data_IF_047630412555
#
_entry.id   IF_047630412555
#
_cell.length_a   1.000
_cell.length_b   1.000
_cell.length_c   1.000
_cell.angle_alpha   90.00
_cell.angle_beta   90.00
_cell.angle_gamma   90.00
#
_symmetry.space_group_name_H-M   'P 1'
#
loop_
_entity.id
_entity.type
_entity.pdbx_description
1 polymer ?
#
# COMPACT_ATOMS: atom_id res chain seq x y z
N UNK A 1 -12.41 -11.21 -14.80
CA UNK A 1 -12.24 -9.51 -14.53
C UNK A 1 -12.72 -9.23 -15.97
N UNK A 2 -12.93 -8.01 -16.20
CA UNK A 2 -13.33 -7.36 -17.72
C UNK A 2 -12.53 -5.99 -18.22
N UNK A 3 -11.48 -6.76 -18.87
CA UNK A 3 -9.80 -5.77 -19.04
C UNK A 3 -10.16 -4.22 -19.57
N UNK A 4 -10.96 -4.30 -20.05
CA UNK A 4 -11.44 -3.15 -21.01
C UNK A 4 -12.31 -2.19 -19.90
N UNK A 5 -13.08 -2.55 -19.01
CA UNK A 5 -13.72 -1.12 -18.02
C UNK A 5 -12.38 -1.32 -17.07
N UNK A 6 -11.80 -2.46 -16.66
CA UNK A 6 -10.39 -1.76 -15.82
C UNK A 6 -9.19 -0.46 -16.44
N UNK A 7 -9.31 -0.81 -17.79
CA UNK A 7 -8.27 0.23 -18.08
C UNK A 7 -9.17 1.59 -18.22
N UNK A 8 -10.53 1.66 -18.38
CA UNK A 8 -11.86 2.51 -18.04
C UNK A 8 -11.96 3.30 -17.19
N UNK A 9 -11.78 2.43 -16.03
CA UNK A 9 -11.52 2.95 -14.50
C UNK A 9 -10.15 3.98 -14.30
N UNK A 10 -9.04 2.79 -14.77
CA UNK A 10 -7.81 3.96 -14.43
C UNK A 10 -7.37 5.04 -15.38
N UNK A 11 -8.17 5.01 -16.87
CA UNK A 11 -8.33 6.87 -17.38
C UNK A 11 -9.08 7.19 -16.90
N UNK A 12 -10.40 7.23 -16.03
CA UNK A 12 -11.25 7.79 -15.86
C UNK A 12 -10.31 8.55 -14.30
N UNK A 13 -9.71 7.79 -13.42
CA UNK A 13 -9.23 8.65 -12.74
C UNK A 13 -8.05 9.82 -13.03
N UNK A 14 -7.12 9.20 -13.98
CA UNK A 14 -6.19 9.86 -14.52
C UNK A 14 -6.97 11.36 -15.31
N UNK A 15 -8.40 11.22 -16.09
CA UNK A 15 -8.54 12.37 -16.43
C UNK A 15 -9.13 13.06 -15.87
N UNK A 16 -9.58 12.83 -14.47
CA UNK A 16 -10.30 13.31 -13.58
C UNK A 16 -8.80 14.52 -12.72
N UNK A 17 -7.80 13.79 -13.08
CA UNK A 17 -6.53 14.71 -12.21
C UNK A 17 -5.93 13.90 -11.43
N UNK A 18 -5.97 12.56 -10.84
CA UNK A 18 -5.54 11.65 -9.33
C UNK A 18 -4.10 11.73 -10.19
N UNK A 19 -3.08 12.66 -8.75
CA UNK A 19 -1.49 12.47 -9.30
C UNK A 19 -1.61 11.41 -8.69
N UNK A 20 -1.94 10.48 -8.16
CA UNK A 20 -1.40 8.80 -7.64
C UNK A 20 -2.71 8.02 -7.60
N UNK A 21 -2.53 6.61 -7.98
CA UNK A 21 -3.29 5.57 -8.18
C UNK A 21 -2.71 4.09 -7.34
N UNK A 22 -3.73 3.71 -6.42
CA UNK A 22 -3.24 2.79 -5.29
C UNK A 22 -4.38 1.49 -5.83
N UNK A 23 -3.63 0.39 -6.57
CA UNK A 23 -4.45 -0.53 -6.79
C UNK A 23 -4.12 -2.05 -6.40
N UNK A 24 -4.76 -2.77 -6.51
CA UNK A 24 -4.89 -4.19 -5.41
C UNK A 24 -5.07 -3.91 -4.06
N UNK A 25 -6.01 -2.93 -3.56
CA UNK A 25 -6.23 -2.46 -2.22
C UNK A 25 -7.49 -2.90 -1.55
N UNK A 26 -8.33 -2.46 -0.15
CA UNK A 26 -9.52 -3.26 -0.41
C UNK A 26 -10.41 -2.82 -1.36
N UNK A 27 -10.44 -1.65 -1.77
CA UNK A 27 -11.53 -0.99 -2.89
C UNK A 27 -11.55 -1.86 -4.32
N UNK A 28 -10.31 -2.67 -4.64
CA UNK A 28 -9.89 -3.75 -5.84
C UNK A 28 -10.17 -4.78 -5.55
N UNK A 29 -10.75 -5.17 -4.24
CA UNK A 29 -11.38 -6.58 -2.90
C UNK A 29 -9.88 -7.44 -2.91
N UNK A 30 -9.93 -7.56 -1.78
CA UNK A 30 -8.41 -8.42 -1.48
C UNK A 30 -8.75 -9.65 -1.97
N UNK A 31 -9.75 -10.35 -2.49
CA UNK A 31 -9.80 -11.62 -3.12
C UNK A 31 -9.02 -11.57 -4.39
N UNK A 32 -8.46 -10.84 -4.89
CA UNK A 32 -7.48 -10.44 -6.19
C UNK A 32 -6.13 -11.32 -5.63
N UNK A 33 -5.99 -11.04 -4.84
CA UNK A 33 -4.47 -11.85 -4.06
C UNK A 33 -4.72 -13.05 -3.69
N UNK A 34 -5.57 -13.75 -3.70
CA UNK A 34 -5.52 -15.12 -3.51
C UNK A 34 -5.34 -15.71 -4.89
N UNK A 35 -3.47 -16.43 -4.53
CA UNK A 35 -3.27 -17.33 -5.79
C UNK A 35 -4.49 -18.63 -6.52
N UNK A 36 -5.08 -18.20 -5.90
CA UNK A 36 -6.36 -19.73 -6.83
C UNK A 36 -7.09 -18.94 -7.55
N UNK A 37 -7.54 -17.52 -7.61
CA UNK A 37 -8.35 -16.31 -7.91
C UNK A 37 -7.21 -15.90 -9.06
N UNK A 38 -6.10 -15.73 -8.57
CA UNK A 38 -4.88 -15.10 -9.82
C UNK A 38 -5.07 -13.93 -10.42
N UNK A 39 -5.63 -13.07 -9.46
CA UNK A 39 -6.27 -11.81 -10.35
C UNK A 39 -5.09 -10.60 -10.09
N UNK A 40 -4.05 -10.63 -9.00
CA UNK A 40 -3.21 -9.24 -8.45
C UNK A 40 -2.43 -8.79 -9.51
N UNK A 41 -1.74 -10.69 -10.52
CA UNK A 41 -0.47 -9.48 -11.56
C UNK A 41 -1.22 -8.99 -12.49
N UNK A 42 -1.89 -9.76 -13.07
CA UNK A 42 -3.22 -8.91 -14.45
C UNK A 42 -3.86 -7.91 -14.16
N UNK A 43 -4.03 -7.34 -12.91
CA UNK A 43 -4.60 -6.01 -12.32
C UNK A 43 -3.80 -5.53 -12.39
N UNK A 44 -2.77 -5.51 -12.04
CA UNK A 44 -1.41 -4.71 -11.42
C UNK A 44 -0.93 -3.91 -12.92
N UNK A 45 -0.50 -5.36 -13.70
CA UNK A 45 -0.04 -4.65 -15.36
C UNK A 45 -0.76 -3.93 -16.03
N UNK A 46 -2.51 -4.35 -16.06
CA UNK A 46 -3.04 -3.23 -16.61
C UNK A 46 -3.23 -1.70 -16.23
N UNK A 47 -3.33 -2.06 -14.95
CA UNK A 47 -3.53 -0.62 -14.71
C UNK A 47 -1.64 0.55 -14.76
N UNK A 48 -0.44 -0.63 -15.04
CA UNK A 48 0.69 0.12 -15.37
C UNK A 48 0.51 0.32 -16.74
N UNK A 49 0.02 -0.28 -17.33
CA UNK A 49 0.27 0.06 -19.04
C UNK A 49 -0.58 1.32 -19.14
N UNK A 50 -1.71 1.57 -18.85
CA UNK A 50 -2.92 2.45 -19.00
C UNK A 50 -1.91 3.86 -18.07
N UNK A 51 -1.62 3.96 -17.30
CA UNK A 51 -0.87 4.89 -16.49
C UNK A 51 0.30 5.33 -17.18
N UNK A 52 1.21 4.08 -17.86
CA UNK A 52 2.28 4.22 -18.64
C UNK A 52 1.60 5.14 -19.88
N UNK A 53 0.40 4.85 -20.75
CA UNK A 53 0.24 5.43 -21.66
C UNK A 53 -0.36 6.70 -21.91
N UNK A 54 -0.73 6.68 -20.39
CA UNK A 54 -1.07 8.46 -20.20
C UNK A 54 0.03 9.34 -20.31
N UNK A 55 1.04 8.98 -19.61
CA UNK A 55 2.61 9.47 -19.39
C UNK A 55 3.38 9.66 -20.70
N UNK A 56 2.84 8.59 -21.13
CA UNK A 56 3.21 8.78 -23.03
C UNK A 56 2.77 9.52 -23.80
N UNK A 57 1.58 9.87 -23.87
CA UNK A 57 0.37 11.06 -24.33
C UNK A 57 1.11 12.14 -24.07
N UNK A 58 1.54 12.54 -22.81
CA UNK A 58 1.62 13.80 -22.40
C UNK A 58 0.83 14.20 -21.18
N UNK A 59 0.28 13.15 -20.48
CA UNK A 59 -0.27 12.99 -19.04
C UNK A 59 0.28 13.19 -18.29
N UNK A 60 0.05 13.38 -16.79
CA UNK A 60 0.99 13.84 -15.98
C UNK A 60 1.55 13.22 -15.18
N UNK A 61 2.54 12.73 -14.61
CA UNK A 61 3.39 11.56 -13.95
C UNK A 61 2.36 11.28 -12.96
N UNK A 62 2.59 10.01 -12.73
CA UNK A 62 1.32 9.54 -11.73
C UNK A 62 2.54 8.77 -10.63
N UNK A 63 1.90 8.70 -9.04
CA UNK A 63 2.21 7.78 -8.52
C UNK A 63 1.60 6.66 -8.03
N UNK A 64 1.81 5.46 -8.42
CA UNK A 64 2.03 4.52 -8.63
C UNK A 64 2.08 4.06 -7.30
N UNK A 65 0.82 3.48 -6.78
CA UNK A 65 1.06 2.24 -5.35
C UNK A 65 0.74 1.11 -5.29
N UNK A 66 0.94 -0.04 -5.12
CA UNK A 66 0.67 -1.31 -5.28
C UNK A 66 0.36 -1.58 -3.90
N UNK A 67 -1.13 -2.22 -3.83
CA UNK A 67 -1.53 -2.88 -2.20
C UNK A 67 -1.04 -4.30 -2.11
N UNK A 68 -0.70 -4.66 -1.22
CA UNK A 68 0.30 -5.76 -0.81
C UNK A 68 -0.10 -6.13 0.43
N UNK A 69 -0.24 -8.01 0.64
CA UNK A 69 -1.66 -8.56 1.90
C UNK A 69 -0.42 -9.70 1.82
N UNK A 70 -1.00 -10.36 3.42
CA UNK A 70 -1.13 -11.84 3.42
C UNK A 70 -0.19 -12.02 4.38
N UNK A 71 0.92 -13.48 4.51
CA UNK A 71 2.34 -13.40 5.28
C UNK A 71 3.48 -12.68 4.82
N UNK A 72 4.52 -12.50 5.13
CA UNK A 72 5.09 -12.41 4.78
C UNK A 72 6.15 -13.07 3.32
N UNK A 73 5.46 -13.97 3.03
CA UNK A 73 6.41 -15.07 2.21
C UNK A 73 5.21 -14.59 0.83
N UNK A 74 4.01 -14.20 1.20
CA UNK A 74 3.23 -13.51 -0.07
C UNK A 74 3.47 -11.89 -0.17
N UNK A 75 3.68 -11.68 0.49
CA UNK A 75 3.62 -9.61 0.91
C UNK A 75 5.07 -9.38 0.16
N UNK A 76 6.10 -10.38 0.63
CA UNK A 76 7.48 -10.15 -0.55
C UNK A 76 7.59 -10.59 -1.95
N UNK A 77 6.53 -11.30 -2.31
CA UNK A 77 6.31 -12.02 -3.50
C UNK A 77 4.99 -10.74 -4.50
N UNK A 78 4.56 -10.42 -3.99
CA UNK A 78 3.40 -9.49 -4.44
C UNK A 78 4.28 -8.03 -4.18
N UNK A 79 5.12 -7.41 -3.35
CA UNK A 79 6.41 -6.43 -3.28
C UNK A 79 7.07 -6.68 -4.80
N UNK A 80 8.07 -7.50 -5.04
CA UNK A 80 9.02 -7.93 -6.11
C UNK A 80 7.76 -7.90 -7.51
N UNK A 81 7.10 -8.27 -7.49
CA UNK A 81 6.18 -8.29 -8.30
C UNK A 81 5.71 -6.78 -9.06
N UNK A 82 5.66 -5.83 -7.91
CA UNK A 82 4.44 -5.02 -7.84
C UNK A 82 6.64 -3.56 -8.98
N UNK A 83 7.66 -4.18 -7.88
CA UNK A 83 8.96 -3.63 -8.50
C UNK A 83 8.69 -3.56 -9.71
N UNK A 84 8.90 -5.06 -10.51
CA UNK A 84 8.90 -5.36 -11.63
C UNK A 84 8.20 -4.79 -12.81
N UNK A 85 6.46 -4.43 -12.01
CA UNK A 85 6.11 -3.66 -12.94
C UNK A 85 5.81 -1.86 -12.77
N UNK A 86 7.20 -1.47 -12.02
CA UNK A 86 7.47 0.32 -11.82
C UNK A 86 6.50 0.35 -10.70
N UNK A 87 5.42 0.12 -9.74
CA UNK A 87 4.80 0.42 -8.69
C UNK A 87 6.51 1.43 -7.53
N UNK A 88 5.60 2.49 -7.77
CA UNK A 88 6.74 3.54 -6.54
C UNK A 88 6.56 2.98 -5.28
N UNK A 89 5.73 2.76 -4.51
CA UNK A 89 5.51 2.28 -3.12
C UNK A 89 4.36 1.13 -3.12
N UNK A 90 4.95 -0.16 -1.90
CA UNK A 90 3.81 -0.79 -1.50
C UNK A 90 2.94 -0.67 -0.50
N UNK A 91 2.01 0.33 -0.59
CA UNK A 91 0.95 0.17 0.85
C UNK A 91 0.74 -1.27 1.49
N UNK A 92 1.11 -1.32 2.24
CA UNK A 92 1.14 -2.64 3.20
C UNK A 92 -0.23 -3.06 4.32
N UNK A 93 -0.84 -4.22 4.16
CA UNK A 93 -1.62 -4.20 4.79
C UNK A 93 -1.42 -5.54 5.97
N UNK A 94 -1.62 -5.09 7.72
CA UNK A 94 -1.08 -5.42 8.48
C UNK A 94 -2.20 -6.62 9.31
N UNK A 95 -3.63 -6.93 8.41
CA UNK A 95 -4.33 -7.45 9.04
C UNK A 95 -4.05 -8.49 9.08
N UNK A 96 -2.95 -9.70 8.42
CA UNK A 96 -2.46 -10.55 8.74
C UNK A 96 -1.63 -10.92 10.11
N UNK A 97 -0.97 -9.66 10.52
CA UNK A 97 -0.16 -9.52 11.49
C UNK A 97 -1.64 -9.34 12.97
N UNK A 98 -2.90 -9.53 13.11
CA UNK A 98 -3.73 -9.43 13.82
C UNK A 98 -3.33 -10.57 14.56
N UNK A 99 -3.26 -10.26 16.59
CA UNK A 99 -3.13 -11.24 17.32
C UNK A 99 -1.61 -11.99 17.50
N UNK A 100 -0.63 -11.15 16.46
CA UNK A 100 0.68 -11.38 16.56
C UNK A 100 1.33 -10.05 17.29
N UNK A 101 2.67 -10.36 18.27
CA UNK A 101 3.79 -9.03 18.23
C UNK A 101 4.13 -7.86 17.46
N UNK A 102 3.69 -6.95 18.00
CA UNK A 102 4.53 -5.74 17.32
C UNK A 102 5.90 -6.09 16.59
N UNK A 103 6.65 -6.41 17.24
CA UNK A 103 8.05 -6.94 16.57
C UNK A 103 8.03 -7.64 15.61
N UNK A 104 7.04 -8.55 15.24
CA UNK A 104 6.56 -9.52 14.24
C UNK A 104 5.95 -8.64 12.74
N UNK A 105 5.13 -7.57 12.99
CA UNK A 105 4.50 -6.81 12.32
C UNK A 105 5.71 -5.51 11.58
N UNK A 106 6.43 -5.34 12.77
CA UNK A 106 7.17 -4.33 12.01
C UNK A 106 8.30 -5.11 11.47
N UNK A 107 8.95 -6.83 11.37
CA UNK A 107 10.07 -7.38 11.05
C UNK A 107 8.76 -7.78 9.58
N UNK A 108 7.93 -8.04 9.47
CA UNK A 108 6.97 -7.87 8.17
C UNK A 108 7.29 -6.90 7.44
N UNK A 109 6.86 -5.96 7.78
CA UNK A 109 7.07 -4.19 6.99
C UNK A 109 8.65 -4.01 6.54
N UNK A 110 9.92 -4.83 7.34
CA UNK A 110 11.29 -4.78 6.99
C UNK A 110 11.60 -5.53 5.86
N UNK A 111 10.93 -6.86 6.37
CA UNK A 111 11.01 -7.55 4.83
C UNK A 111 10.59 -7.20 3.75
N UNK A 112 9.29 -6.29 3.54
CA UNK A 112 8.61 -6.06 2.45
C UNK A 112 9.84 -4.80 1.80
N UNK A 113 9.65 -3.79 2.72
CA UNK A 113 10.94 -2.86 2.73
C UNK A 113 11.99 -2.79 2.27
N UNK A 114 13.07 -4.18 2.00
CA UNK A 114 14.05 -4.24 1.48
C UNK A 114 13.70 -4.47 -0.05
N UNK A 115 12.71 -5.01 -0.62
CA UNK A 115 12.09 -4.71 -1.93
C UNK A 115 11.51 -3.36 -2.39
N UNK A 116 10.65 -2.96 -1.97
CA UNK A 116 10.03 -1.80 -2.49
C UNK A 116 9.89 -0.81 -1.12
N UNK A 117 9.94 0.77 -1.34
CA UNK A 117 9.73 1.64 -0.71
C UNK A 117 7.72 1.38 0.08
N UNK A 118 7.71 1.61 1.47
CA UNK A 118 6.65 0.86 2.42
C UNK A 118 6.00 2.02 2.30
N UNK A 119 4.93 2.07 1.80
CA UNK A 119 3.54 3.05 2.91
C UNK A 119 2.61 1.83 4.13
N UNK A 120 2.87 2.32 5.07
CA UNK A 120 1.77 1.63 5.93
C UNK A 120 0.83 1.81 6.28
N UNK A 121 -0.29 0.81 6.49
CA UNK A 121 -1.74 1.19 6.45
C UNK A 121 -2.15 0.56 7.84
N UNK A 122 -3.36 1.75 8.42
CA UNK A 122 -3.47 2.02 9.20
C UNK A 122 -4.99 1.45 9.15
N UNK A 123 -5.66 0.29 9.11
CA UNK A 123 -6.72 0.07 8.55
C UNK A 123 -7.29 -0.44 10.16
N UNK A 124 -8.78 0.19 9.77
CA UNK A 124 -9.31 -0.17 10.99
C UNK A 124 -9.90 -1.88 10.62
N UNK A 125 -10.27 -2.40 12.29
CA UNK A 125 -10.82 -4.13 12.60
C UNK A 125 -11.63 -4.21 11.90
N UNK A 126 -12.61 -3.09 11.71
CA UNK A 126 -14.46 -3.71 11.06
C UNK A 126 -14.13 -4.17 9.61
N UNK A 127 -12.78 -3.65 8.76
CA UNK A 127 -12.49 -4.33 7.53
C UNK A 127 -11.55 -5.04 6.98
N UNK A 128 -10.91 -5.68 8.40
CA UNK A 128 -9.50 -6.76 8.02
C UNK A 128 -8.58 -6.11 8.94
N UNK A 129 -8.41 -4.63 9.31
CA UNK A 129 -7.18 -3.79 9.65
C UNK A 129 -7.16 -4.55 11.96
N UNK A 130 -6.47 -3.94 12.29
CA UNK A 130 -5.91 -4.33 13.77
C UNK A 130 -5.78 -2.69 13.97
N UNK A 131 -5.51 -3.28 15.66
CA UNK A 131 -5.08 -1.78 16.64
C UNK A 131 -4.13 -1.57 16.76
N UNK A 132 -3.59 -0.35 16.57
CA UNK A 132 -2.12 -0.78 16.34
C UNK A 132 -1.61 0.55 17.29
N UNK A 133 -0.74 0.28 18.06
CA UNK A 133 -0.52 1.45 18.95
C UNK A 133 0.11 2.64 18.56
N UNK A 134 0.44 3.98 19.91
CA UNK A 134 1.52 4.58 19.46
C UNK A 134 2.80 4.18 19.27
N UNK A 135 2.99 3.02 20.53
CA UNK A 135 4.76 2.84 20.47
C UNK A 135 5.02 1.91 18.83
N UNK A 136 4.14 0.93 18.21
CA UNK A 136 4.11 0.51 17.49
C UNK A 136 4.62 1.30 15.81
N UNK A 137 3.74 2.56 15.57
CA UNK A 137 4.27 3.76 14.86
C UNK A 137 5.42 4.28 15.23
N UNK A 138 5.77 4.43 16.66
CA UNK A 138 7.13 4.87 16.73
C UNK A 138 8.03 4.35 16.49
N UNK A 139 7.98 3.29 16.15
CA UNK A 139 9.36 2.07 15.82
C UNK A 139 9.08 2.13 14.39
N UNK A 140 8.42 2.17 13.54
CA UNK A 140 7.93 1.46 12.19
C UNK A 140 8.18 2.78 11.40
N UNK A 141 8.27 4.44 12.05
CA UNK A 141 9.08 5.52 11.94
C UNK A 141 10.58 5.66 11.74
N UNK A 142 10.98 4.55 12.70
CA UNK A 142 12.46 4.25 12.18
C UNK A 142 12.81 3.44 11.27
N UNK A 143 11.99 3.05 10.23
CA UNK A 143 12.62 2.05 9.09
C UNK A 143 12.71 3.55 7.86
N UNK A 144 13.56 3.54 7.30
CA UNK A 144 14.41 4.25 6.56
C UNK A 144 13.49 4.43 5.15
N UNK A 145 13.28 3.07 4.65
CA UNK A 145 12.56 2.95 3.59
C UNK A 145 10.52 3.32 3.86
N UNK A 146 9.96 3.66 4.78
CA UNK A 146 8.72 4.12 5.21
C UNK A 146 8.51 5.14 4.73
N UNK A 147 8.05 5.36 3.66
CA UNK A 147 7.48 7.02 2.80
C UNK A 147 6.56 7.49 2.91
N UNK A 148 5.33 6.89 3.89
CA UNK A 148 4.43 7.35 3.93
C UNK A 148 3.32 6.46 4.77
N UNK A 149 2.11 7.27 5.37
CA UNK A 149 1.10 6.09 6.20
C UNK A 149 -0.07 6.79 5.86
N UNK A 150 -1.00 5.94 5.62
CA UNK A 150 -2.46 5.79 5.12
C UNK A 150 -3.05 5.46 6.31
N UNK A 151 -3.48 6.39 7.47
CA UNK A 151 -4.37 6.34 8.28
C UNK A 151 -5.77 6.04 8.22
N UNK A 152 -6.11 5.26 8.29
CA UNK A 152 -7.92 4.97 8.19
C UNK A 152 -8.24 4.20 9.60
N UNK A 153 -7.86 4.41 10.52
CA UNK A 153 -8.50 3.58 11.88
C UNK A 153 -10.09 4.11 12.14
N UNK A 154 -10.68 5.36 11.91
CA UNK A 154 -11.35 6.12 11.75
C UNK A 154 -11.86 6.59 12.71
N UNK A 155 -11.12 6.92 13.83
CA UNK A 155 -11.08 7.36 15.29
C UNK A 155 -10.15 8.44 15.19
N UNK A 156 -10.19 9.71 16.10
CA UNK A 156 -9.38 11.00 15.60
C UNK A 156 -8.11 10.60 16.75
N UNK A 157 -8.34 10.04 17.99
CA UNK A 157 -7.21 9.99 18.92
C UNK A 157 -6.34 9.35 18.21
N UNK A 158 -6.49 7.72 17.73
CA UNK A 158 -5.60 6.93 16.94
C UNK A 158 -4.81 7.46 15.50
N UNK A 159 -5.63 8.75 15.21
CA UNK A 159 -4.89 9.46 13.80
C UNK A 159 -3.81 9.97 14.27
N UNK A 160 -4.22 10.53 15.68
CA UNK A 160 -3.17 11.58 16.06
C UNK A 160 -2.01 11.10 16.73
N UNK A 161 -2.32 9.31 17.35
CA UNK A 161 -0.99 8.88 17.58
C UNK A 161 -0.22 8.32 16.29
N UNK A 162 -0.62 8.30 15.25
CA UNK A 162 0.58 7.83 14.05
C UNK A 162 1.39 9.43 13.68
N UNK A 163 0.15 10.51 13.83
CA UNK A 163 1.14 11.92 13.44
C UNK A 163 2.35 12.26 14.60
N UNK A 164 1.72 11.73 15.93
CA UNK A 164 3.05 12.18 16.64
C UNK A 164 3.87 11.08 16.75
N UNK A 165 3.78 9.95 16.58
CA UNK A 165 4.79 8.85 16.21
C UNK A 165 5.83 9.09 15.43
N UNK A 166 5.39 10.31 14.47
CA UNK A 166 6.32 10.28 13.23
C UNK A 166 7.08 11.39 13.65
N UNK A 167 6.06 12.80 13.87
CA UNK A 167 7.10 13.91 14.50
C UNK A 167 7.64 13.46 15.68
N UNK A 168 7.26 12.72 16.49
CA UNK A 168 8.38 12.28 17.75
C UNK A 168 9.58 11.42 17.23
N UNK A 169 9.45 10.88 16.20
CA UNK A 169 10.65 10.24 15.32
C UNK A 169 11.77 11.12 14.36
N UNK A 170 11.23 12.73 14.27
CA UNK A 170 11.85 13.08 13.67
C UNK A 170 11.70 13.19 12.24
N UNK A 171 10.76 12.22 11.70
CA UNK A 171 10.89 12.10 10.06
C UNK A 171 9.54 12.98 9.60
N UNK A 172 9.12 14.09 10.36
CA UNK A 172 7.72 14.52 9.51
C UNK A 172 8.25 14.59 8.59
N UNK A 173 9.15 15.52 7.72
CA UNK A 173 9.21 15.96 6.82
C UNK A 173 9.69 15.12 5.44
N UNK A 174 9.66 13.52 5.44
CA UNK A 174 9.79 12.54 4.86
C UNK A 174 8.75 11.43 4.81
N UNK A 175 8.15 11.28 5.92
CA UNK A 175 6.78 10.25 5.76
C UNK A 175 5.95 11.30 5.69
#
# INVERSE_FOLDING_TARGET
MDERRQRALTRYYLAVGAGGLAIGVHTTQFAIHDSKVGLYGPVLTLAAETIEEHERTGGAAVVRVAGIVGDTQQATSEAALATDLGFHVGLVDLGHSAGGTDDHAIEHLRAVAEIIPVMGFYLQPAVGGCDLPYRFWRRVAELDRLVAVKIAPFDRYRTLEVVRAVADAGRGNEI
#
